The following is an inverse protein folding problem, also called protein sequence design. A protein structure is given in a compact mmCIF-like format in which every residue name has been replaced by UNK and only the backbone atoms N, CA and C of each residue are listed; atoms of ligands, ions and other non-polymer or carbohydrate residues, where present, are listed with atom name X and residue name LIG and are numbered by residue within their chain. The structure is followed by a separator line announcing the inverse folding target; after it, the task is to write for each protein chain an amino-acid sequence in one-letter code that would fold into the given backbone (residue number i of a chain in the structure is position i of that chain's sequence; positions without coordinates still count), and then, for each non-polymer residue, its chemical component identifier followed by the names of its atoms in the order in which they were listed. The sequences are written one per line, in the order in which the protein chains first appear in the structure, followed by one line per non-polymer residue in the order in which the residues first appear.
data_IF_445845384814
#
_entry.id   IF_445845384814
#
_cell.length_a   1.000
_cell.length_b   1.000
_cell.length_c   1.000
_cell.angle_alpha   90.00
_cell.angle_beta   90.00
_cell.angle_gamma   90.00
#
_symmetry.space_group_name_H-M   'P 1'
#
loop_
_entity.id
_entity.type
_entity.pdbx_description
1 polymer ?
#
# COMPACT_ATOMS: atom_id res chain seq x y z
N UNK A 1 14.53 13.60 -3.02
CA UNK A 1 14.20 13.49 -4.26
C UNK A 1 13.71 12.11 -4.40
N UNK A 2 12.28 12.03 -4.87
CA UNK A 2 11.81 11.42 -4.92
C UNK A 2 12.03 9.69 -5.67
N UNK A 3 11.51 9.00 -5.15
CA UNK A 3 12.43 7.81 -6.11
C UNK A 3 13.89 7.32 -6.06
N UNK A 4 14.57 7.79 -5.41
CA UNK A 4 15.87 7.89 -5.31
C UNK A 4 15.83 6.11 -4.76
N UNK A 5 14.99 6.06 -3.84
CA UNK A 5 15.22 4.72 -3.22
C UNK A 5 15.12 3.17 -3.64
N UNK A 6 15.60 2.77 -3.67
CA UNK A 6 15.29 1.37 -4.60
C UNK A 6 14.56 0.01 -3.65
N UNK A 7 15.14 0.72 -2.54
CA UNK A 7 15.27 -0.34 -1.08
C UNK A 7 13.72 -0.95 -0.82
N UNK A 8 13.65 -1.46 -0.67
CA UNK A 8 11.63 -2.08 0.22
C UNK A 8 12.36 -2.22 1.60
N UNK A 9 11.54 -1.80 1.95
CA UNK A 9 11.46 -1.73 3.38
C UNK A 9 10.49 -2.59 4.12
N UNK A 10 10.72 -3.18 5.26
CA UNK A 10 10.34 -4.32 5.78
C UNK A 10 9.71 -3.91 7.54
N UNK A 11 8.40 -3.39 7.65
CA UNK A 11 8.26 -2.87 9.41
C UNK A 11 7.41 -4.67 9.30
N UNK A 12 6.66 -4.40 10.98
CA UNK A 12 5.71 -5.31 11.19
C UNK A 12 4.65 -4.38 12.68
N UNK A 13 3.32 -4.80 12.44
CA UNK A 13 2.90 -4.23 12.80
C UNK A 13 1.98 -5.68 14.14
N UNK A 14 1.50 -5.17 15.01
CA UNK A 14 1.44 -6.92 16.01
C UNK A 14 0.68 -6.61 17.51
N UNK A 15 -0.25 -7.20 17.51
CA UNK A 15 -0.94 -6.88 18.93
C UNK A 15 -0.62 -8.81 19.57
N UNK A 16 -1.25 -9.13 20.65
CA UNK A 16 -1.65 -9.93 21.49
C UNK A 16 -1.76 -11.36 20.92
N UNK A 17 -2.51 -11.18 19.79
CA UNK A 17 -3.22 -12.70 18.90
C UNK A 17 -2.54 -12.83 17.45
N UNK A 18 -2.40 -11.40 16.73
CA UNK A 18 -2.08 -11.60 15.32
C UNK A 18 -0.56 -10.26 15.00
N UNK A 19 -0.04 -11.06 14.09
CA UNK A 19 1.02 -10.34 13.85
C UNK A 19 1.37 -9.98 12.12
N UNK A 20 1.27 -8.68 11.64
CA UNK A 20 1.46 -8.63 10.23
C UNK A 20 2.32 -7.92 9.77
N UNK A 21 2.85 -8.03 8.62
CA UNK A 21 4.44 -8.24 8.40
C UNK A 21 3.95 -6.71 6.81
N UNK A 22 4.46 -5.56 6.97
CA UNK A 22 4.35 -4.65 6.18
C UNK A 22 5.53 -3.98 5.27
N UNK A 23 5.38 -4.76 3.93
CA UNK A 23 6.48 -4.20 2.84
C UNK A 23 6.26 -2.87 2.19
N UNK A 24 7.09 -2.02 2.57
CA UNK A 24 6.52 -0.50 2.04
C UNK A 24 7.67 -0.52 0.62
N UNK A 25 6.78 -0.34 0.04
CA UNK A 25 8.00 0.08 -1.62
C UNK A 25 8.16 1.68 -1.89
N UNK A 26 8.64 2.32 -1.26
CA UNK A 26 8.25 3.63 -2.01
C UNK A 26 9.39 4.11 -2.92
N UNK A 27 8.33 4.83 -3.93
CA UNK A 27 8.21 4.89 -5.90
C UNK A 27 8.71 3.72 -6.80
N UNK A 28 8.59 2.48 -6.35
CA UNK A 28 8.69 1.42 -6.82
C UNK A 28 7.48 1.69 -7.57
N UNK A 29 6.88 1.76 -7.45
CA UNK A 29 5.16 1.34 -8.02
C UNK A 29 4.47 2.85 -8.80
N UNK A 30 5.07 3.45 -8.87
CA UNK A 30 4.45 4.86 -9.16
C UNK A 30 4.43 5.20 -10.29
N UNK A 31 5.00 4.57 -11.21
CA UNK A 31 4.96 4.33 -13.11
C UNK A 31 4.64 3.47 -13.65
N UNK A 32 4.24 2.70 -14.88
CA UNK A 32 3.90 1.74 -15.47
C UNK A 32 4.96 1.08 -15.37
N UNK A 33 5.37 -0.13 -15.57
CA UNK A 33 6.15 -1.20 -15.72
C UNK A 33 7.13 -0.98 -17.25
N UNK A 34 6.96 -0.82 -18.32
CA UNK A 34 7.30 -0.58 -19.24
C UNK A 34 8.20 0.62 -19.25
N UNK A 35 7.95 1.56 -18.40
CA UNK A 35 9.00 2.55 -18.18
C UNK A 35 10.46 2.22 -16.83
N UNK A 36 10.16 0.51 -16.61
CA UNK A 36 11.37 0.18 -15.84
C UNK A 36 12.18 0.02 -16.24
N UNK A 37 13.54 -0.14 -15.77
CA UNK A 37 14.31 -0.89 -15.62
C UNK A 37 14.40 -2.03 -15.63
N UNK A 38 15.77 -2.93 -15.74
CA UNK A 38 15.94 -4.25 -15.47
C UNK A 38 15.73 -4.53 -13.97
N UNK A 39 16.70 -4.15 -13.57
CA UNK A 39 16.60 -4.27 -12.06
C UNK A 39 15.43 -3.66 -11.40
N UNK A 40 14.68 -2.71 -11.79
CA UNK A 40 13.62 -2.16 -10.92
C UNK A 40 12.51 -3.23 -11.06
N UNK A 41 12.40 -4.22 -12.39
CA UNK A 41 11.15 -4.76 -12.91
C UNK A 41 11.65 -6.03 -11.54
N UNK A 42 12.53 -6.89 -12.03
CA UNK A 42 13.16 -7.68 -11.02
C UNK A 42 12.93 -7.49 -9.25
N UNK A 43 12.97 -6.35 -9.02
CA UNK A 43 12.26 -6.08 -7.68
C UNK A 43 10.96 -6.04 -7.36
N UNK A 44 10.57 -5.26 -8.85
CA UNK A 44 8.86 -5.08 -8.11
C UNK A 44 8.07 -6.63 -8.36
N UNK A 45 8.60 -7.79 -9.56
CA UNK A 45 8.29 -9.28 -9.74
C UNK A 45 8.54 -9.99 -8.59
N UNK A 46 9.46 -9.88 -7.79
CA UNK A 46 9.79 -10.61 -6.55
C UNK A 46 8.63 -10.13 -5.80
N UNK A 47 8.20 -9.42 -5.63
CA UNK A 47 6.82 -9.30 -4.49
C UNK A 47 5.17 -10.04 -5.07
N UNK A 48 5.59 -10.44 -5.84
CA UNK A 48 4.65 -11.75 -6.90
C UNK A 48 4.47 -12.76 -5.62
N UNK A 49 5.48 -12.65 -5.01
CA UNK A 49 5.54 -14.22 -4.26
C UNK A 49 5.16 -14.21 -2.86
N UNK A 50 5.22 -12.97 -2.51
CA UNK A 50 4.49 -12.94 -0.84
C UNK A 50 3.47 -12.87 -1.02
N UNK A 51 2.92 -13.46 -0.03
CA UNK A 51 1.76 -13.51 0.64
C UNK A 51 0.34 -12.99 1.30
N UNK A 52 0.04 -12.37 0.53
CA UNK A 52 -0.90 -11.01 1.64
C UNK A 52 -1.95 -10.10 0.32
N UNK A 53 -2.15 -9.28 0.87
CA UNK A 53 -2.93 -8.24 -0.05
C UNK A 53 -2.11 -6.71 -0.04
N UNK A 54 -2.12 -5.66 -0.74
CA UNK A 54 -1.93 -4.98 -1.17
C UNK A 54 -2.86 -3.42 -1.23
N UNK A 55 -2.21 -2.45 -0.08
CA UNK A 55 -2.69 -1.88 -0.07
C UNK A 55 -2.37 -0.64 -1.05
N UNK A 56 -2.96 0.02 -1.58
CA UNK A 56 -2.90 1.13 -2.98
C UNK A 56 -3.34 2.52 -2.25
N UNK A 57 -2.34 3.39 -2.08
CA UNK A 57 -2.61 4.63 -1.51
C UNK A 57 -2.99 5.85 -2.47
N UNK A 58 -4.38 6.16 -2.48
CA UNK A 58 -4.84 7.10 -3.36
C UNK A 58 -5.09 8.56 -2.75
N UNK A 59 -4.62 9.54 -3.49
CA UNK A 59 -4.33 10.67 -3.35
C UNK A 59 -5.36 11.50 -3.74
N UNK A 60 -6.92 11.82 -3.53
CA UNK A 60 -7.80 12.65 -3.98
C UNK A 60 -7.53 14.62 -3.56
N UNK A 61 -6.48 14.77 -2.70
CA UNK A 61 -6.15 16.05 -2.47
C UNK A 61 -6.01 17.02 -3.33
N UNK A 62 -5.00 16.39 -4.61
CA UNK A 62 -4.44 17.27 -5.88
C UNK A 62 -3.15 17.89 -5.31
N UNK A 63 -2.49 16.94 -4.38
CA UNK A 63 -1.09 17.82 -3.99
C UNK A 63 -0.08 16.82 -4.46
N UNK A 64 -0.13 15.65 -5.24
CA UNK A 64 0.30 14.26 -4.73
C UNK A 64 0.83 15.18 -6.24
N UNK A 65 0.90 15.26 -7.36
CA UNK A 65 1.90 15.66 -8.42
C UNK A 65 0.89 14.50 -9.47
N UNK A 66 0.10 13.53 -9.10
CA UNK A 66 -0.25 12.98 -10.22
C UNK A 66 -2.04 13.13 -10.28
N UNK A 67 -3.00 13.24 -11.59
CA UNK A 67 -3.86 12.40 -11.28
C UNK A 67 -4.62 11.87 -11.06
N UNK A 68 -6.01 12.05 -10.78
CA UNK A 68 -7.02 10.52 -9.97
C UNK A 68 -6.61 9.33 -11.33
N UNK A 69 -6.99 10.28 -12.53
CA UNK A 69 -7.31 8.97 -13.72
C UNK A 69 -5.93 8.42 -13.76
N UNK A 70 -4.55 8.92 -13.45
CA UNK A 70 -3.47 8.37 -13.88
C UNK A 70 -3.25 7.39 -12.41
N UNK A 71 -3.74 7.87 -11.31
CA UNK A 71 -3.75 6.74 -10.20
C UNK A 71 -4.59 5.91 -10.34
N UNK A 72 -6.03 6.12 -10.53
CA UNK A 72 -6.61 4.74 -10.76
C UNK A 72 -5.93 3.92 -11.61
N UNK A 73 -5.29 4.33 -12.90
CA UNK A 73 -5.02 3.64 -13.87
C UNK A 73 -3.73 2.47 -13.50
N UNK A 74 -2.85 2.81 -12.92
CA UNK A 74 -2.07 2.40 -11.74
C UNK A 74 -2.68 1.39 -11.06
N UNK A 75 -3.75 1.70 -9.94
CA UNK A 75 -4.32 0.97 -9.53
C UNK A 75 -4.66 -0.46 -10.18
N UNK A 76 -5.23 -0.22 -10.96
CA UNK A 76 -5.62 -1.42 -11.88
C UNK A 76 -4.48 -2.12 -12.68
N UNK A 77 -3.48 -1.31 -13.20
CA UNK A 77 -2.12 -1.95 -13.40
C UNK A 77 -1.76 -3.06 -12.55
N UNK A 78 -1.21 -2.48 -11.42
CA UNK A 78 -0.97 -2.98 -10.16
C UNK A 78 -1.95 -4.43 -9.73
N UNK A 79 -3.32 -4.50 -9.52
CA UNK A 79 -3.97 -5.52 -9.74
C UNK A 79 -3.91 -6.73 -11.13
N UNK A 80 -3.76 -6.16 -12.14
CA UNK A 80 -3.43 -7.54 -13.20
C UNK A 80 -2.25 -7.80 -12.82
N UNK A 81 -0.65 -7.00 -12.51
CA UNK A 81 0.01 -7.61 -12.57
C UNK A 81 0.20 -8.75 -11.37
N UNK A 82 -0.39 -8.10 -10.36
CA UNK A 82 0.05 -9.26 -8.81
C UNK A 82 -1.17 -10.02 -8.77
N UNK A 83 -1.96 -10.00 -9.17
CA UNK A 83 -3.10 -10.98 -8.72
C UNK A 83 -3.38 -11.59 -7.57
N UNK A 84 -3.44 -10.18 -6.42
CA UNK A 84 -3.77 -9.87 -5.49
C UNK A 84 -4.98 -9.30 -5.26
N UNK A 85 -4.94 -9.37 -3.86
CA UNK A 85 -6.20 -8.65 -3.28
C UNK A 85 -5.59 -7.17 -3.33
N UNK A 86 -6.29 -6.09 -4.06
CA UNK A 86 -5.72 -5.04 -3.84
C UNK A 86 -6.89 -3.91 -3.29
N UNK A 87 -6.48 -3.02 -1.93
CA UNK A 87 -7.61 -2.19 -1.84
C UNK A 87 -6.95 -0.84 -1.82
N UNK A 88 -8.24 0.10 -2.35
CA UNK A 88 -7.75 1.43 -1.81
C UNK A 88 -7.94 1.95 -0.86
N UNK A 89 -6.65 3.08 -0.23
CA UNK A 89 -6.82 3.55 0.99
C UNK A 89 -6.67 4.80 0.95
N UNK A 90 -7.84 5.92 1.08
CA UNK A 90 -7.65 7.25 0.58
C UNK A 90 -6.42 7.95 1.76
N UNK A 91 -5.62 8.52 1.31
CA UNK A 91 -4.42 8.99 2.42
C UNK A 91 -4.88 10.77 2.24
N UNK A 92 -4.71 11.71 3.04
CA UNK A 92 -5.03 13.16 3.09
C UNK A 92 -6.08 13.62 3.52
N UNK A 93 -7.08 12.74 4.37
CA UNK A 93 -8.66 13.40 4.46
C UNK A 93 -8.57 14.06 5.14
N UNK A 94 -7.62 15.11 6.01
CA UNK A 94 -7.84 16.28 6.31
C UNK A 94 -7.54 17.61 4.99
N UNK A 95 -7.39 17.22 4.14
CA UNK A 95 -7.27 17.90 3.06
C UNK A 95 -8.37 17.91 1.47
N UNK A 96 -9.31 16.84 1.78
CA UNK A 96 -10.18 17.07 0.67
C UNK A 96 -11.57 15.74 1.29
N UNK A 97 -12.62 15.43 0.72
CA UNK A 97 -13.65 14.49 0.95
C UNK A 97 -12.85 13.48 0.87
N UNK A 98 -13.68 12.83 1.92
CA UNK A 98 -13.73 11.07 2.08
C UNK A 98 -14.12 10.25 0.76
N UNK A 99 -13.64 9.81 -0.15
CA UNK A 99 -14.32 9.31 -1.48
C UNK A 99 -14.28 7.98 -0.77
N UNK A 100 -13.83 6.79 -0.37
CA UNK A 100 -12.93 5.73 -0.01
C UNK A 100 -13.80 5.14 1.56
N UNK A 101 -13.95 4.17 1.18
CA UNK A 101 -13.94 3.44 2.75
C UNK A 101 -13.42 3.51 3.35
N UNK A 102 -11.83 3.19 3.30
CA UNK A 102 -11.10 3.88 4.35
C UNK A 102 -10.30 4.68 4.02
N UNK A 103 -10.08 5.55 4.48
CA UNK A 103 -9.30 6.91 4.38
C UNK A 103 -8.50 7.44 5.52
N UNK A 104 -7.45 7.85 5.63
CA UNK A 104 -6.73 8.56 6.95
C UNK A 104 -5.97 9.99 6.80
N UNK A 105 -5.67 10.28 7.59
CA UNK A 105 -4.92 11.24 7.55
C UNK A 105 -3.61 11.04 8.40
N UNK A 106 -2.15 11.24 8.08
CA UNK A 106 -1.10 10.89 8.72
C UNK A 106 -0.80 12.29 9.95
N UNK A 107 -1.26 13.47 10.10
CA UNK A 107 -1.29 14.72 10.78
C UNK A 107 -2.42 14.90 11.61
N UNK A 108 -3.66 14.63 11.73
CA UNK A 108 -4.41 14.31 12.40
C UNK A 108 -4.80 12.79 13.29
N UNK A 109 -4.01 11.85 12.66
CA UNK A 109 -4.44 10.34 12.82
C UNK A 109 -5.84 10.04 12.57
N UNK A 110 -6.90 10.85 12.40
CA UNK A 110 -8.01 10.22 11.56
C UNK A 110 -7.89 9.24 10.53
N UNK A 111 -8.55 7.50 10.92
CA UNK A 111 -8.98 6.63 10.09
C UNK A 111 -7.91 5.44 10.50
N UNK A 112 -7.18 5.63 11.35
CA UNK A 112 -5.74 5.30 11.44
C UNK A 112 -5.83 4.07 12.35
N UNK A 113 -6.73 3.84 13.40
CA UNK A 113 -7.48 2.65 13.79
C UNK A 113 -7.44 1.73 12.96
N UNK A 114 -8.60 2.53 12.15
CA UNK A 114 -9.89 1.74 11.18
C UNK A 114 -8.90 0.96 10.20
N UNK A 115 -7.67 1.73 9.29
CA UNK A 115 -7.04 1.13 8.72
C UNK A 115 -6.09 -0.43 9.34
N UNK A 116 -5.64 0.02 10.70
CA UNK A 116 -4.72 -1.61 11.28
C UNK A 116 -5.79 -2.78 11.53
N UNK A 117 -7.57 -2.20 12.17
CA UNK A 117 -8.07 -3.41 12.55
C UNK A 117 -8.21 -4.08 11.51
N UNK A 118 -8.39 -3.13 9.71
CA UNK A 118 -8.61 -3.93 8.22
C UNK A 118 -7.62 -4.62 8.10
N UNK A 119 -6.30 -4.22 8.66
CA UNK A 119 -5.08 -5.08 8.06
C UNK A 119 -4.77 -6.30 8.57
N UNK A 120 -5.44 -6.29 10.29
CA UNK A 120 -5.35 -7.23 10.82
C UNK A 120 -6.71 -8.75 10.19
N UNK A 121 -7.33 -7.58 10.17
CA UNK A 121 -8.87 -8.67 9.19
C UNK A 121 -8.53 -9.54 8.18
N UNK A 122 -7.65 -8.78 7.25
CA UNK A 122 -7.47 -8.92 5.91
C UNK A 122 -6.08 -9.49 5.77
N UNK A 123 -5.20 -9.39 6.41
CA UNK A 123 -3.22 -9.62 6.43
C UNK A 123 -3.23 -10.36 7.36
N UNK A 124 -3.76 -10.43 8.72
CA UNK A 124 -2.48 -10.89 9.71
C UNK A 124 -2.80 -12.58 9.56
N UNK A 125 -1.36 -12.57 10.44
CA UNK A 125 -1.17 -14.35 10.55
C UNK A 125 -1.72 -14.67 12.36
N UNK A 126 -2.43 -15.49 12.55
CA UNK A 126 -2.55 -16.02 14.01
C UNK A 126 -1.38 -16.72 14.58
N UNK A 127 -0.59 -15.46 16.14
CA UNK A 127 0.21 -16.04 16.77
C UNK A 127 0.26 -16.98 17.35
N UNK A 128 0.97 -18.14 16.40
CA UNK A 128 1.05 -19.58 17.22
C UNK A 128 1.45 -19.56 19.23
N UNK A 129 0.56 -19.76 19.79
CA UNK A 129 0.86 -19.62 21.43
C UNK A 129 1.74 -21.21 21.49
N UNK A 130 3.01 -20.68 21.99
CA UNK A 130 4.23 -21.91 22.45
C UNK A 130 3.34 -22.19 23.52
N UNK A 131 3.21 -23.75 23.36
CA UNK A 131 3.14 -24.46 24.92
C UNK A 131 4.49 -24.85 25.15
#
# INVERSE_FOLDING_TARGET
YPCTTQSVYIGQIADENMRVQIVDTPGILDRPMEERNDLERRSILSLKDIKGIILFMIDYSGTSGYTIDQQIALYEEIRKTFHKKTYRIQSKIDLCEKREEIGISTITGEGIDQLRNFIFINAGEMIEQSN
#
